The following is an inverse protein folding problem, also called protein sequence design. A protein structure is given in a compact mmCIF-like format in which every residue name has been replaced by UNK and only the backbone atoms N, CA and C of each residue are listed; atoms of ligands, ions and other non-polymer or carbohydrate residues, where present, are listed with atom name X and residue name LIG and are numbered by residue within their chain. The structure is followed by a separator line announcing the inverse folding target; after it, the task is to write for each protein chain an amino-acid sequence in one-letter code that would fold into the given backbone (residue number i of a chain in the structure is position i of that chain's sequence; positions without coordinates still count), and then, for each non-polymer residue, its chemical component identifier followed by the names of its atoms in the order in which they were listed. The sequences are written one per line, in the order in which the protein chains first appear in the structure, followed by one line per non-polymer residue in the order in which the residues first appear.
data_IF_707389582391
#
_entry.id   IF_707389582391
#
_cell.length_a   1.000
_cell.length_b   1.000
_cell.length_c   1.000
_cell.angle_alpha   90.00
_cell.angle_beta   90.00
_cell.angle_gamma   90.00
#
_symmetry.space_group_name_H-M   'P 1'
#
loop_
_entity.id
_entity.type
_entity.pdbx_description
1 polymer ?
#
# COMPACT_ATOMS: atom_id res chain seq x y z
N UNK A 1 32.95 -11.60 -22.98
CA UNK A 1 32.83 -10.45 -21.11
C UNK A 1 32.22 -11.66 -20.71
N UNK A 2 32.96 -11.29 -19.10
CA UNK A 2 32.15 -12.53 -18.04
C UNK A 2 31.01 -12.43 -17.29
N UNK A 3 29.85 -12.64 -17.34
CA UNK A 3 28.54 -12.92 -16.85
C UNK A 3 28.51 -14.20 -15.29
N UNK A 4 27.80 -13.77 -14.25
CA UNK A 4 27.40 -14.41 -13.41
C UNK A 4 26.27 -15.27 -13.58
N UNK A 5 25.53 -16.15 -13.80
CA UNK A 5 24.31 -16.65 -13.66
C UNK A 5 23.44 -16.24 -12.23
N UNK A 6 22.85 -15.40 -11.99
CA UNK A 6 21.94 -14.88 -10.61
C UNK A 6 20.83 -15.74 -11.10
N UNK A 7 20.14 -15.99 -11.66
CA UNK A 7 19.09 -16.49 -11.55
C UNK A 7 18.68 -17.39 -12.71
N UNK A 8 18.36 -18.83 -12.40
CA UNK A 8 17.61 -19.32 -13.34
C UNK A 8 15.60 -19.18 -13.57
N UNK A 9 15.10 -19.23 -14.31
CA UNK A 9 13.64 -19.45 -14.44
C UNK A 9 13.23 -20.28 -15.09
N UNK A 10 13.04 -21.29 -14.40
CA UNK A 10 13.05 -23.12 -14.97
C UNK A 10 11.56 -23.31 -15.46
N UNK A 11 10.26 -22.45 -15.38
CA UNK A 11 9.09 -22.47 -16.07
C UNK A 11 9.63 -21.78 -17.59
N UNK A 12 9.77 -20.71 -17.77
CA UNK A 12 9.83 -20.44 -19.11
C UNK A 12 11.89 -20.59 -19.52
N UNK A 13 12.47 -21.83 -19.08
CA UNK A 13 13.84 -21.71 -19.74
C UNK A 13 14.46 -20.85 -19.77
N UNK A 14 14.86 -19.51 -18.83
CA UNK A 14 15.74 -18.59 -18.56
C UNK A 14 17.07 -18.10 -17.74
N UNK A 15 17.94 -17.84 -17.95
CA UNK A 15 19.32 -18.18 -17.42
C UNK A 15 19.02 -16.31 -17.09
N UNK A 16 19.42 -15.77 -15.84
CA UNK A 16 19.29 -13.82 -16.34
C UNK A 16 21.15 -14.55 -15.54
N UNK A 17 21.79 -13.59 -16.77
CA UNK A 17 23.50 -13.28 -16.15
C UNK A 17 23.59 -11.94 -16.29
N UNK A 18 24.43 -11.25 -15.14
CA UNK A 18 24.65 -10.43 -14.86
C UNK A 18 26.26 -9.97 -14.91
N UNK A 19 26.64 -9.15 -15.72
CA UNK A 19 27.77 -8.28 -15.75
C UNK A 19 28.24 -7.29 -14.51
N UNK A 20 29.25 -7.75 -13.95
CA UNK A 20 29.34 -7.48 -12.24
C UNK A 20 30.31 -6.33 -12.85
N UNK A 21 30.57 -5.78 -13.69
CA UNK A 21 31.71 -4.30 -14.08
C UNK A 21 30.81 -3.88 -14.63
N UNK A 22 29.78 -3.99 -15.51
CA UNK A 22 29.33 -2.92 -15.67
C UNK A 22 27.75 -3.25 -15.72
N UNK A 23 27.52 -3.93 -14.73
CA UNK A 23 25.98 -4.34 -14.01
C UNK A 23 25.13 -4.32 -15.15
N UNK A 24 25.30 -4.74 -16.06
CA UNK A 24 24.35 -5.05 -17.43
C UNK A 24 23.99 -6.61 -17.21
N UNK A 25 22.68 -6.83 -17.37
CA UNK A 25 21.87 -7.63 -17.00
C UNK A 25 21.12 -8.45 -18.52
N UNK A 26 21.27 -9.70 -18.98
CA UNK A 26 21.07 -10.37 -20.20
C UNK A 26 20.36 -11.33 -19.93
N UNK A 27 19.35 -12.10 -20.81
CA UNK A 27 18.45 -13.06 -20.48
C UNK A 27 18.70 -13.96 -22.00
N UNK A 28 19.26 -15.52 -21.28
CA UNK A 28 19.93 -16.26 -22.02
C UNK A 28 18.64 -17.75 -22.11
N UNK A 29 18.73 -18.11 -22.82
CA UNK A 29 17.98 -19.65 -23.34
C UNK A 29 19.21 -20.70 -23.15
N UNK A 30 19.53 -20.86 -22.05
CA UNK A 30 20.09 -22.07 -21.45
C UNK A 30 20.37 -22.41 -19.88
N UNK A 31 19.58 -23.41 -20.19
CA UNK A 31 19.09 -24.21 -18.87
C UNK A 31 20.35 -25.47 -18.62
N UNK A 32 21.31 -25.01 -19.18
CA UNK A 32 22.23 -25.57 -18.33
C UNK A 32 23.00 -25.40 -17.57
N UNK A 33 23.11 -24.06 -17.78
CA UNK A 33 24.13 -23.50 -16.63
C UNK A 33 23.18 -23.30 -14.80
N UNK A 34 24.05 -23.08 -13.91
CA UNK A 34 23.22 -23.54 -12.62
C UNK A 34 23.37 -21.92 -12.01
N UNK A 35 22.25 -21.84 -10.59
CA UNK A 35 23.20 -20.30 -10.27
C UNK A 35 24.36 -20.06 -9.69
N UNK A 36 24.88 -18.93 -9.79
CA UNK A 36 26.62 -18.67 -8.66
C UNK A 36 27.30 -19.10 -10.20
N UNK A 37 27.38 -19.86 -11.65
CA UNK A 37 28.22 -20.19 -12.21
C UNK A 37 28.76 -18.67 -13.07
N UNK A 38 30.29 -18.79 -13.14
CA UNK A 38 30.61 -17.30 -14.28
C UNK A 38 30.38 -17.79 -15.57
N UNK A 39 30.00 -17.65 -16.35
CA UNK A 39 29.79 -17.94 -18.01
C UNK A 39 31.03 -17.04 -18.44
N UNK A 40 31.57 -17.20 -20.09
CA UNK A 40 31.91 -15.78 -20.88
C UNK A 40 30.74 -15.96 -21.98
N UNK A 41 30.36 -14.71 -22.58
CA UNK A 41 30.13 -14.73 -22.96
C UNK A 41 30.58 -13.97 -24.66
N UNK A 42 30.61 -13.84 -25.83
CA UNK A 42 31.16 -13.05 -26.92
C UNK A 42 30.14 -12.82 -27.67
N UNK A 43 28.67 -13.62 -27.77
CA UNK A 43 28.03 -13.69 -29.01
C UNK A 43 26.61 -13.81 -27.84
N UNK A 44 25.54 -12.90 -28.01
CA UNK A 44 24.55 -12.94 -26.75
C UNK A 44 23.54 -13.25 -27.17
N UNK A 45 23.67 -13.71 -28.87
CA UNK A 45 22.65 -14.71 -29.43
C UNK A 45 23.02 -15.96 -29.83
N UNK A 46 24.22 -16.68 -29.16
CA UNK A 46 24.30 -18.01 -29.25
C UNK A 46 24.44 -18.88 -27.70
N UNK A 47 24.01 -19.60 -27.66
CA UNK A 47 24.42 -20.62 -26.68
C UNK A 47 25.90 -20.62 -26.04
N UNK A 48 25.74 -20.54 -24.51
CA UNK A 48 27.08 -20.62 -23.84
C UNK A 48 27.79 -21.91 -23.67
N UNK A 49 29.32 -21.94 -24.38
CA UNK A 49 30.48 -23.41 -25.01
C UNK A 49 30.29 -24.01 -23.56
N UNK A 50 30.52 -25.10 -23.64
CA UNK A 50 30.90 -25.61 -22.29
C UNK A 50 31.77 -25.39 -21.39
N UNK A 51 33.37 -25.12 -22.54
CA UNK A 51 34.51 -24.90 -22.26
C UNK A 51 34.24 -23.43 -21.07
N UNK A 52 33.34 -22.50 -21.29
CA UNK A 52 33.63 -21.24 -21.10
C UNK A 52 32.88 -20.90 -19.56
N UNK A 53 32.83 -22.12 -18.95
CA UNK A 53 32.29 -22.68 -17.66
C UNK A 53 32.95 -22.57 -16.14
N UNK A 54 32.68 -21.99 -15.35
CA UNK A 54 33.74 -21.65 -14.13
C UNK A 54 33.11 -22.18 -12.90
N UNK A 55 33.18 -22.54 -11.98
CA UNK A 55 32.55 -22.68 -10.51
C UNK A 55 32.78 -21.43 -9.82
N UNK A 56 31.84 -20.26 -9.41
CA UNK A 56 32.36 -19.38 -8.89
C UNK A 56 32.92 -19.77 -7.24
N UNK A 57 33.57 -19.36 -6.67
CA UNK A 57 34.44 -19.49 -5.16
C UNK A 57 33.73 -18.52 -4.18
N UNK A 58 32.90 -18.42 -3.35
CA UNK A 58 32.14 -17.57 -2.95
C UNK A 58 32.79 -16.69 -2.60
N UNK A 59 33.95 -16.22 -2.08
CA UNK A 59 34.72 -15.55 -1.62
C UNK A 59 35.19 -14.45 -2.68
N UNK A 60 34.39 -14.57 -4.22
CA UNK A 60 34.57 -13.50 -5.35
C UNK A 60 33.15 -12.69 -5.47
N UNK A 61 32.22 -13.11 -4.76
CA UNK A 61 30.86 -12.31 -4.78
C UNK A 61 31.07 -11.12 -3.82
N UNK A 62 32.37 -10.25 -3.97
CA UNK A 62 31.65 -9.08 -3.84
C UNK A 62 31.62 -8.02 -4.65
N UNK A 63 29.81 -8.50 -4.75
CA UNK A 63 29.63 -7.62 -5.33
C UNK A 63 29.73 -5.96 -5.33
N UNK A 64 29.74 -5.12 -6.48
CA UNK A 64 30.48 -3.89 -5.89
C UNK A 64 29.73 -3.18 -5.05
N UNK A 65 29.82 -2.75 -4.01
CA UNK A 65 29.27 -2.01 -3.01
C UNK A 65 28.07 -0.93 -4.45
N UNK A 66 26.72 -1.61 -4.21
CA UNK A 66 25.97 -0.75 -4.61
C UNK A 66 25.87 0.63 -4.36
N UNK A 67 27.27 1.86 -4.23
CA UNK A 67 26.74 3.28 -4.08
C UNK A 67 25.90 4.07 -4.23
N UNK A 68 24.99 3.74 -2.98
CA UNK A 68 23.34 4.41 -3.51
C UNK A 68 23.87 5.99 -3.63
N UNK A 69 23.44 6.57 -4.94
CA UNK A 69 23.89 7.33 -5.13
C UNK A 69 23.04 8.49 -4.28
N UNK A 70 23.15 8.25 -2.57
CA UNK A 70 21.76 9.02 -2.09
C UNK A 70 22.60 10.02 -1.10
N UNK A 71 23.05 10.76 -1.70
CA UNK A 71 22.69 12.33 -0.32
C UNK A 71 21.37 12.58 -0.46
N UNK A 72 20.19 12.13 -0.21
CA UNK A 72 19.30 12.90 0.28
C UNK A 72 19.91 13.76 1.08
N UNK A 73 19.34 15.63 0.45
CA UNK A 73 19.24 16.09 1.63
C UNK A 73 18.42 16.06 2.68
N UNK A 74 18.52 15.26 4.17
CA UNK A 74 17.58 15.04 4.93
C UNK A 74 17.62 16.39 5.92
N UNK A 75 18.25 17.18 5.36
CA UNK A 75 18.62 18.98 6.00
C UNK A 75 16.91 19.03 6.24
N UNK A 76 15.80 18.78 5.15
CA UNK A 76 14.44 19.07 5.53
C UNK A 76 13.65 18.13 6.04
N UNK A 77 14.24 16.75 6.50
CA UNK A 77 13.33 15.64 7.24
C UNK A 77 13.37 16.11 9.04
N UNK A 78 11.72 16.04 9.36
CA UNK A 78 11.95 15.97 10.45
C UNK A 78 12.44 14.78 11.10
N UNK A 79 12.32 14.78 13.02
CA UNK A 79 13.01 13.78 13.35
C UNK A 79 12.83 11.90 13.27
N UNK A 80 11.46 12.06 13.10
CA UNK A 80 10.40 11.09 12.57
C UNK A 80 11.64 10.33 11.48
N UNK A 81 11.35 10.69 10.48
CA UNK A 81 11.67 10.52 9.34
C UNK A 81 13.36 10.47 9.03
N UNK A 82 14.13 11.21 10.17
CA UNK A 82 15.58 11.09 10.86
C UNK A 82 15.77 9.51 11.13
N UNK A 83 15.18 9.02 12.44
CA UNK A 83 14.96 8.55 12.66
C UNK A 83 14.84 7.10 12.12
N UNK A 84 14.44 7.02 10.81
CA UNK A 84 13.62 5.79 10.25
C UNK A 84 14.74 5.73 9.07
N UNK A 85 15.65 6.85 8.83
CA UNK A 85 16.60 7.16 7.82
C UNK A 85 16.91 5.75 7.26
N UNK A 86 17.98 5.21 8.62
CA UNK A 86 18.37 3.95 8.73
C UNK A 86 18.10 2.45 8.09
N UNK A 87 16.93 2.47 8.43
CA UNK A 87 16.24 1.18 8.14
C UNK A 87 16.01 1.48 6.42
N UNK A 88 15.42 2.81 5.69
CA UNK A 88 15.15 3.34 4.34
C UNK A 88 16.04 2.62 3.60
N UNK A 89 17.00 3.36 4.20
CA UNK A 89 18.91 2.76 3.25
C UNK A 89 19.00 2.20 3.49
N UNK A 90 19.06 0.84 4.18
CA UNK A 90 19.32 -0.74 4.23
C UNK A 90 18.02 -0.99 2.98
N UNK A 91 16.69 -0.81 3.34
CA UNK A 91 15.50 -1.49 2.15
C UNK A 91 16.18 -1.06 0.89
N UNK A 92 16.61 0.23 0.35
CA UNK A 92 16.86 0.73 -0.82
C UNK A 92 18.03 -0.21 -1.30
N UNK A 93 19.09 -0.28 -0.54
CA UNK A 93 19.95 -0.91 -0.95
C UNK A 93 20.10 -2.48 -1.31
N UNK A 94 19.30 -3.00 -0.31
CA UNK A 94 18.25 -4.94 -0.40
C UNK A 94 17.87 -4.15 -1.84
N UNK A 95 16.64 -3.92 -2.12
CA UNK A 95 15.95 -3.54 -3.77
C UNK A 95 16.92 -2.87 -4.58
N UNK A 96 17.47 -2.18 -4.70
CA UNK A 96 18.60 -2.14 -5.82
C UNK A 96 19.35 -2.99 -6.06
N UNK A 97 20.18 -4.01 -4.95
CA UNK A 97 20.39 -5.12 -5.20
C UNK A 97 19.88 -6.41 -6.07
N UNK A 98 18.80 -6.74 -5.15
CA UNK A 98 17.43 -7.96 -5.82
C UNK A 98 17.40 -7.45 -7.36
N UNK A 99 17.23 -6.20 -7.80
CA UNK A 99 16.83 -5.60 -8.98
C UNK A 99 18.11 -5.46 -10.39
N UNK A 100 18.79 -5.38 -9.63
CA UNK A 100 20.26 -5.43 -10.55
C UNK A 100 20.91 -7.09 -10.46
N UNK A 101 20.51 -7.64 -9.82
CA UNK A 101 21.01 -9.05 -9.84
C UNK A 101 20.03 -9.84 -10.53
N UNK A 102 18.62 -9.02 -11.41
CA UNK A 102 17.45 -9.59 -11.73
C UNK A 102 16.83 -10.55 -10.61
N UNK A 103 16.97 -10.59 -9.52
CA UNK A 103 16.93 -11.65 -8.61
C UNK A 103 14.62 -11.50 -8.44
N UNK A 104 14.35 -12.34 -8.48
CA UNK A 104 12.88 -12.29 -8.28
C UNK A 104 12.50 -11.14 -7.23
N UNK A 105 11.60 -10.34 -7.21
CA UNK A 105 11.24 -9.74 -6.50
C UNK A 105 9.04 -9.28 -6.78
N UNK A 106 8.22 -9.44 -5.51
CA UNK A 106 7.43 -9.29 -5.68
C UNK A 106 6.67 -8.04 -5.19
N UNK A 107 6.03 -7.20 -5.93
CA UNK A 107 5.49 -5.92 -5.43
C UNK A 107 3.87 -6.00 -4.98
N UNK A 108 3.79 -6.30 -3.98
CA UNK A 108 2.12 -5.92 -3.42
C UNK A 108 1.83 -4.68 -2.55
N UNK A 109 0.79 -3.57 -3.32
CA UNK A 109 0.52 -2.63 -3.19
C UNK A 109 -0.86 -2.35 -2.60
N UNK A 110 -1.67 -2.08 -1.83
CA UNK A 110 -2.48 -0.99 -1.94
C UNK A 110 -3.30 -0.62 -2.61
N UNK A 111 -4.47 -1.00 -3.45
CA UNK A 111 -5.96 -0.56 -4.02
C UNK A 111 -6.49 0.80 -3.95
N UNK A 112 -5.72 2.02 -3.38
CA UNK A 112 -6.32 2.94 -3.11
C UNK A 112 -4.76 4.19 -3.52
N UNK A 113 -5.52 5.52 -3.28
CA UNK A 113 -4.15 6.50 -4.38
C UNK A 113 -3.34 6.41 -3.10
N UNK A 114 -3.36 6.12 -1.90
CA UNK A 114 -1.81 5.90 -1.06
C UNK A 114 -1.19 5.13 -1.42
N UNK A 115 -1.20 4.24 -1.63
CA UNK A 115 -0.79 2.47 -2.27
C UNK A 115 -0.20 2.18 -3.39
N UNK A 116 -0.68 2.89 -4.83
CA UNK A 116 -1.13 3.04 -5.60
C UNK A 116 0.17 4.49 -6.08
N UNK A 117 0.48 5.56 -5.16
CA UNK A 117 0.89 6.57 -5.25
C UNK A 117 2.76 5.88 -4.85
N UNK A 118 2.71 5.16 -4.18
CA UNK A 118 3.56 4.46 -3.37
C UNK A 118 4.47 3.42 -4.52
N UNK A 119 3.52 2.40 -5.14
CA UNK A 119 3.99 1.39 -6.36
C UNK A 119 4.41 2.16 -7.41
N UNK A 120 4.00 3.79 -7.84
CA UNK A 120 4.15 4.52 -9.05
C UNK A 120 5.80 5.06 -8.81
N UNK A 121 5.64 5.67 -7.60
CA UNK A 121 6.96 6.61 -7.34
C UNK A 121 8.39 5.50 -7.33
N UNK A 122 8.01 3.99 -7.07
CA UNK A 122 9.26 3.02 -6.52
C UNK A 122 9.37 2.41 -8.10
N UNK A 123 7.80 2.23 -9.13
CA UNK A 123 8.49 1.79 -10.50
C UNK A 123 9.23 2.82 -11.41
N UNK A 124 9.63 4.42 -10.88
CA UNK A 124 9.69 5.07 -11.58
C UNK A 124 10.99 4.83 -11.01
N UNK A 125 11.97 5.04 -9.76
CA UNK A 125 12.89 4.82 -9.44
C UNK A 125 13.92 3.78 -9.80
N UNK A 126 12.79 2.28 -9.84
CA UNK A 126 13.68 1.41 -10.39
C UNK A 126 13.45 1.17 -11.88
N UNK A 127 13.11 2.01 -12.73
CA UNK A 127 13.20 1.87 -14.04
C UNK A 127 14.41 3.07 -14.26
N UNK A 128 14.29 4.37 -13.71
CA UNK A 128 15.37 5.38 -13.85
C UNK A 128 16.68 4.55 -13.18
N UNK A 129 16.88 3.75 -12.43
CA UNK A 129 18.10 3.38 -12.22
C UNK A 129 18.59 2.02 -13.29
N UNK A 130 17.57 1.63 -14.22
CA UNK A 130 18.14 0.36 -14.70
C UNK A 130 18.44 1.06 -15.69
N UNK A 131 17.60 2.50 -16.37
CA UNK A 131 17.44 3.44 -17.51
C UNK A 131 19.38 3.61 -17.36
N UNK A 132 20.17 4.28 -16.25
CA UNK A 132 21.25 4.59 -15.95
C UNK A 132 22.27 3.34 -16.56
N UNK A 133 21.67 2.09 -16.18
CA UNK A 133 22.64 0.96 -16.67
C UNK A 133 22.38 0.02 -17.75
N UNK A 134 21.49 0.76 -18.42
CA UNK A 134 21.69 -0.19 -19.82
C UNK A 134 21.14 -1.56 -20.18
N UNK A 135 20.52 -1.85 -18.71
CA UNK A 135 19.78 -3.40 -18.84
C UNK A 135 18.58 -2.72 -19.67
N UNK A 136 19.32 -4.12 -21.12
CA UNK A 136 17.61 -4.03 -21.58
C UNK A 136 17.10 -5.41 -21.18
N UNK A 137 15.67 -5.45 -21.09
CA UNK A 137 15.12 -6.64 -20.51
C UNK A 137 14.71 -6.87 -19.34
N UNK A 138 13.23 -6.97 -19.17
CA UNK A 138 12.56 -7.16 -18.61
C UNK A 138 13.00 -7.61 -16.87
N UNK A 139 12.39 -6.84 -16.07
CA UNK A 139 12.78 -7.41 -14.77
C UNK A 139 11.97 -8.23 -14.47
N UNK A 140 12.58 -9.34 -13.24
CA UNK A 140 12.13 -10.20 -12.64
C UNK A 140 10.83 -9.78 -11.66
N UNK A 141 9.87 -8.42 -11.97
CA UNK A 141 9.28 -7.83 -11.16
C UNK A 141 7.72 -8.20 -11.24
N UNK A 142 7.05 -8.40 -10.44
CA UNK A 142 5.61 -8.67 -10.38
C UNK A 142 5.26 -8.11 -10.05
N UNK A 143 4.10 -6.90 -10.01
CA UNK A 143 3.51 -5.52 -9.55
C UNK A 143 1.93 -6.67 -9.08
N UNK A 144 1.56 -6.27 -8.06
CA UNK A 144 -0.21 -7.33 -7.69
C UNK A 144 -0.56 -6.25 -6.89
N UNK A 145 -1.76 -5.20 -7.26
CA UNK A 145 -2.80 -4.79 -6.59
C UNK A 145 -3.44 -5.47 -5.73
N UNK A 146 -3.28 -4.89 -4.48
CA UNK A 146 -4.21 -5.90 -3.42
C UNK A 146 -5.46 -4.96 -3.10
N UNK A 147 -6.18 -6.52 -3.04
CA UNK A 147 -7.53 -5.55 -2.63
C UNK A 147 -7.98 -5.48 -1.07
N UNK A 148 -7.50 -6.41 -0.45
CA UNK A 148 -7.50 -6.77 1.15
C UNK A 148 -6.71 -5.86 1.71
N UNK A 149 -6.82 -5.65 2.69
CA UNK A 149 -5.78 -4.83 3.76
C UNK A 149 -4.73 -6.03 4.67
N UNK A 150 -5.06 -7.27 4.66
CA UNK A 150 -4.14 -7.91 4.95
C UNK A 150 -3.28 -8.99 3.99
N UNK A 151 -2.00 -9.89 4.26
CA UNK A 151 -1.28 -10.80 3.60
C UNK A 151 -1.86 -12.14 3.97
N UNK A 152 -2.90 -12.58 3.13
CA UNK A 152 -3.64 -14.57 3.41
C UNK A 152 -2.81 -15.37 2.88
N UNK A 153 -3.19 -16.75 3.51
CA UNK A 153 -2.12 -17.71 3.18
C UNK A 153 -2.55 -18.12 1.63
N UNK A 154 -3.59 -17.65 1.18
CA UNK A 154 -3.62 -17.85 -0.45
C UNK A 154 -3.22 -17.00 -1.20
N UNK A 155 -2.96 -15.39 -1.14
CA UNK A 155 -1.83 -14.79 -1.39
C UNK A 155 -0.51 -15.63 -1.38
N UNK A 156 -0.39 -15.93 -0.50
CA UNK A 156 1.14 -16.68 -0.12
C UNK A 156 1.22 -17.87 -0.43
N UNK A 157 0.19 -18.50 -1.05
CA UNK A 157 0.44 -19.71 -2.07
C UNK A 157 1.04 -19.24 -3.29
N UNK A 158 -0.28 -18.25 -3.80
CA UNK A 158 0.19 -17.97 -5.09
C UNK A 158 1.28 -17.20 -5.67
N UNK A 159 2.21 -16.58 -4.33
CA UNK A 159 3.15 -15.97 -4.43
C UNK A 159 4.28 -16.69 -4.15
N UNK A 160 3.97 -17.74 -3.32
CA UNK A 160 5.56 -19.19 -3.21
C UNK A 160 5.41 -19.88 -4.52
N UNK A 161 4.00 -20.22 -5.29
CA UNK A 161 4.38 -21.40 -6.25
C UNK A 161 4.94 -20.02 -7.42
N UNK A 162 5.00 -19.09 -7.64
CA UNK A 162 5.48 -17.82 -8.44
C UNK A 162 6.80 -18.15 -8.75
N UNK A 163 7.17 -17.93 -7.02
CA UNK A 163 8.80 -18.07 -6.76
C UNK A 163 9.76 -19.22 -6.93
N UNK A 164 8.77 -20.33 -6.90
CA UNK A 164 9.47 -21.51 -6.98
C UNK A 164 9.74 -22.18 -7.93
N UNK A 165 9.25 -21.35 -9.53
CA UNK A 165 9.57 -21.62 -10.93
C UNK A 165 11.14 -20.70 -10.86
N UNK A 166 11.50 -20.41 -9.55
CA UNK A 166 13.14 -19.25 -9.59
C UNK A 166 13.68 -20.51 -8.50
N UNK A 167 15.17 -20.49 -9.07
CA UNK A 167 16.79 -20.95 -8.83
C UNK A 167 17.26 -19.53 -8.92
N UNK A 168 17.75 -19.05 -7.67
CA UNK A 168 18.75 -17.88 -7.71
C UNK A 168 19.75 -17.93 -6.63
N UNK A 169 21.15 -17.42 -6.78
CA UNK A 169 22.13 -17.09 -6.15
C UNK A 169 21.73 -16.56 -4.64
N UNK A 170 20.50 -15.52 -4.97
CA UNK A 170 19.92 -15.57 -3.30
C UNK A 170 18.84 -14.96 -3.13
N UNK A 171 18.20 -15.06 -1.98
CA UNK A 171 16.33 -15.26 -1.62
C UNK A 171 15.88 -14.09 -2.98
N UNK A 172 14.50 -14.91 -3.09
CA UNK A 172 13.63 -13.64 -3.54
C UNK A 172 12.97 -12.40 -2.66
N UNK A 173 12.50 -11.30 -3.44
CA UNK A 173 12.02 -10.50 -2.11
C UNK A 173 10.78 -10.36 -2.19
N UNK A 174 10.14 -10.10 -1.39
CA UNK A 174 8.76 -9.63 -1.32
C UNK A 174 8.93 -7.87 -0.83
N UNK A 175 7.86 -6.98 -1.27
CA UNK A 175 7.63 -5.43 -0.80
C UNK A 175 6.20 -5.43 -1.03
N UNK A 176 5.61 -5.17 0.33
CA UNK A 176 4.39 -4.60 0.93
C UNK A 176 4.86 -3.13 1.28
N UNK A 177 3.63 -2.84 0.34
CA UNK A 177 3.22 -0.80 0.39
C UNK A 177 1.59 -0.80 0.94
N UNK A 178 1.75 -0.44 1.98
CA UNK A 178 0.20 0.31 2.61
C UNK A 178 -0.93 -0.70 2.64
N UNK A 179 -0.33 -2.04 3.69
CA UNK A 179 -1.45 -3.05 4.08
C UNK A 179 -0.95 -3.90 4.73
N UNK A 180 -1.33 -4.55 5.44
CA UNK A 180 -0.95 -6.24 6.12
C UNK A 180 -0.87 -5.94 7.74
N UNK A 181 -0.51 -4.16 8.30
CA UNK A 181 0.16 -4.46 9.67
C UNK A 181 -0.59 -5.12 10.88
N UNK A 182 -1.38 -6.40 10.32
CA UNK A 182 -2.27 -6.79 11.19
C UNK A 182 -2.16 -8.26 11.35
N UNK A 183 -2.48 -9.01 12.46
CA UNK A 183 -2.37 -10.46 12.99
C UNK A 183 -3.43 -11.00 12.02
N UNK A 184 -3.87 -11.13 11.00
CA UNK A 184 -4.52 -11.71 10.47
C UNK A 184 -3.30 -11.78 8.76
N UNK A 185 -2.29 -11.20 8.90
CA UNK A 185 -1.23 -11.30 7.99
C UNK A 185 -0.09 -12.33 8.36
N UNK A 186 -0.46 -12.66 9.72
CA UNK A 186 0.69 -13.76 10.35
C UNK A 186 0.43 -14.98 9.52
N UNK A 187 -0.08 -15.24 9.29
CA UNK A 187 -0.30 -16.54 8.28
C UNK A 187 0.39 -16.48 6.71
N UNK A 188 0.36 -15.93 6.58
CA UNK A 188 0.76 -15.73 5.37
C UNK A 188 2.04 -15.34 5.07
N UNK A 189 2.47 -14.87 6.42
CA UNK A 189 3.79 -14.10 6.33
C UNK A 189 4.64 -15.99 6.80
N UNK A 190 3.44 -16.59 7.64
CA UNK A 190 4.61 -17.47 8.33
C UNK A 190 4.91 -18.99 7.18
N UNK A 191 3.55 -18.45 6.24
CA UNK A 191 3.74 -19.88 5.20
C UNK A 191 4.64 -19.30 3.62
N UNK A 192 4.81 -17.80 3.66
CA UNK A 192 6.37 -17.76 3.03
C UNK A 192 7.59 -18.36 3.85
N UNK A 193 7.58 -18.05 5.28
CA UNK A 193 8.63 -18.73 5.87
C UNK A 193 10.27 -18.04 5.60
N UNK A 194 10.97 -18.57 5.42
CA UNK A 194 12.55 -18.34 4.80
C UNK A 194 12.90 -18.50 3.74
N UNK A 195 11.69 -18.44 2.86
CA UNK A 195 12.02 -18.25 1.20
C UNK A 195 12.06 -17.09 0.05
N UNK A 196 12.15 -16.08 1.24
CA UNK A 196 11.69 -15.11 0.39
C UNK A 196 12.68 -13.69 1.77
N UNK A 197 13.29 -12.71 1.49
CA UNK A 197 13.40 -11.36 2.04
C UNK A 197 12.34 -10.61 1.98
N UNK A 198 11.72 -9.76 3.23
CA UNK A 198 10.65 -9.09 3.65
C UNK A 198 10.81 -7.33 3.47
N UNK A 199 10.29 -6.73 2.23
CA UNK A 199 10.35 -5.01 2.87
C UNK A 199 9.30 -4.62 2.76
N UNK A 200 8.44 -4.04 3.87
CA UNK A 200 7.37 -4.01 4.65
C UNK A 200 7.67 -2.22 4.99
N UNK A 201 6.56 -1.72 3.72
CA UNK A 201 6.23 -0.10 3.84
C UNK A 201 4.53 0.51 4.46
N UNK A 202 4.51 0.62 5.76
CA UNK A 202 2.76 0.98 6.19
C UNK A 202 3.00 1.76 7.18
N UNK A 203 1.97 2.58 7.57
CA UNK A 203 1.68 3.81 8.55
C UNK A 203 0.19 3.04 9.05
N UNK A 204 -0.49 2.33 9.08
CA UNK A 204 -1.13 1.58 9.59
C UNK A 204 -0.87 1.41 11.13
N UNK A 205 -1.33 1.75 12.40
CA UNK A 205 -1.18 1.29 13.45
C UNK A 205 -0.72 -0.03 13.66
N UNK A 206 0.08 -0.57 14.39
CA UNK A 206 1.12 -1.70 14.94
C UNK A 206 0.07 -2.70 15.56
N UNK A 207 -0.51 -3.73 15.21
CA UNK A 207 -1.73 -4.34 15.43
C UNK A 207 -1.15 -5.40 16.82
N UNK A 208 -1.14 -5.51 17.98
CA UNK A 208 -0.30 -6.28 19.14
C UNK A 208 -0.78 -7.86 18.71
N UNK A 209 1.34 -8.80 18.73
CA UNK A 209 1.15 -9.83 18.05
C UNK A 209 1.03 -9.83 16.89
N UNK A 210 1.55 -8.78 15.89
CA UNK A 210 1.68 -8.91 14.81
C UNK A 210 3.26 -8.76 14.07
N UNK A 211 3.52 -10.37 13.36
CA UNK A 211 4.85 -10.69 13.41
C UNK A 211 5.68 -9.89 12.68
N UNK A 212 5.52 -8.50 11.99
CA UNK A 212 6.19 -7.48 10.68
C UNK A 212 7.28 -6.87 12.13
N UNK A 213 6.52 -7.03 13.10
CA UNK A 213 7.63 -5.92 14.37
C UNK A 213 9.14 -6.55 14.38
N UNK A 214 9.26 -7.95 13.98
CA UNK A 214 10.74 -8.63 14.09
C UNK A 214 11.01 -8.58 12.45
N UNK A 215 10.85 -7.79 11.49
CA UNK A 215 11.68 -7.60 10.43
C UNK A 215 12.45 -6.98 10.17
N UNK A 216 13.48 -7.34 9.69
CA UNK A 216 14.20 -6.18 9.85
C UNK A 216 14.48 -4.90 8.60
N UNK A 217 13.11 -5.34 7.58
CA UNK A 217 13.14 -4.36 6.90
C UNK A 217 11.95 -3.26 6.75
N UNK A 218 11.06 -4.00 8.28
CA UNK A 218 9.61 -3.39 8.25
C UNK A 218 9.99 -1.86 8.60
N UNK A 219 9.43 -0.86 7.82
CA UNK A 219 9.56 0.39 8.11
C UNK A 219 7.58 1.20 8.44
N UNK A 220 8.12 0.84 9.48
CA UNK A 220 6.36 2.03 10.08
C UNK A 220 6.99 2.92 11.21
N UNK A 221 6.24 4.11 10.96
CA UNK A 221 5.85 5.48 11.71
C UNK A 221 5.88 5.35 13.27
N UNK A 222 5.16 4.51 13.42
CA UNK A 222 4.89 4.05 15.00
C UNK A 222 5.79 3.33 15.42
N UNK A 223 6.69 3.24 15.06
CA UNK A 223 7.96 2.58 15.72
C UNK A 223 9.28 3.37 16.01
N UNK A 224 9.07 4.69 15.76
CA UNK A 224 9.93 5.71 15.21
C UNK A 224 9.30 6.64 16.31
N UNK A 225 7.53 6.99 16.90
CA UNK A 225 7.25 7.83 17.22
C UNK A 225 6.42 9.31 16.70
N UNK A 226 6.35 8.36 15.45
CA UNK A 226 5.66 8.81 14.44
C UNK A 226 4.33 8.22 14.54
N UNK A 227 3.34 8.53 13.84
CA UNK A 227 1.61 8.66 13.48
C UNK A 227 1.55 7.71 11.86
N UNK A 228 0.45 7.72 11.51
CA UNK A 228 -0.16 7.41 10.54
C UNK A 228 -0.32 8.75 9.47
N UNK A 229 0.45 9.71 9.86
CA UNK A 229 -0.34 11.12 8.97
C UNK A 229 1.38 11.09 7.89
N UNK A 230 2.57 9.90 8.31
CA UNK A 230 3.47 9.00 7.66
C UNK A 230 2.97 8.64 7.02
N UNK A 231 2.36 8.60 5.39
CA UNK A 231 1.39 7.45 4.39
C UNK A 231 2.70 6.62 3.75
N UNK A 232 1.97 5.64 3.84
CA UNK A 232 3.15 4.73 3.18
C UNK A 232 3.67 4.77 1.52
N UNK A 233 2.82 5.61 0.75
CA UNK A 233 3.04 6.30 -0.05
C UNK A 233 3.75 7.71 -0.25
N UNK A 234 4.53 8.13 0.97
CA UNK A 234 5.12 8.91 1.45
C UNK A 234 6.05 8.33 1.61
N UNK A 235 6.55 7.12 2.84
CA UNK A 235 7.64 6.18 2.77
C UNK A 235 8.45 5.72 1.59
N UNK A 236 7.49 5.18 0.84
CA UNK A 236 7.79 4.64 -0.62
C UNK A 236 8.13 5.68 -1.21
N UNK A 237 7.81 6.83 -1.16
CA UNK A 237 8.60 8.14 -2.33
C UNK A 237 9.92 8.73 -1.45
N UNK A 238 9.95 8.72 -0.05
CA UNK A 238 11.38 8.56 0.53
C UNK A 238 12.30 7.45 -0.02
N UNK A 239 11.84 6.30 0.00
CA UNK A 239 12.56 4.99 -0.22
C UNK A 239 13.28 5.31 -1.31
N UNK A 240 11.93 5.30 -2.79
CA UNK A 240 12.23 5.70 -4.14
C UNK A 240 13.57 6.93 -4.53
N UNK A 241 13.27 7.86 -3.97
CA UNK A 241 14.39 8.69 -3.80
C UNK A 241 16.09 8.78 -3.09
N UNK A 242 15.91 7.25 -2.56
CA UNK A 242 17.14 6.71 -1.81
C UNK A 242 17.44 5.76 -3.00
N UNK A 243 16.75 5.37 -3.99
CA UNK A 243 17.21 4.51 -5.21
C UNK A 243 17.92 5.05 -6.00
N UNK A 244 17.04 6.43 -6.64
CA UNK A 244 17.37 7.18 -8.09
C UNK A 244 17.39 8.59 -7.82
N UNK A 245 17.47 9.16 -6.80
CA UNK A 245 17.25 10.80 -6.41
C UNK A 245 15.89 11.38 -7.69
N UNK A 246 14.86 10.70 -7.67
CA UNK A 246 14.05 11.02 -8.67
C UNK A 246 12.93 12.16 -7.97
N UNK A 247 12.25 13.36 -8.78
CA UNK A 247 11.12 14.04 -8.02
C UNK A 247 9.62 13.53 -7.91
N UNK A 248 9.58 13.05 -7.14
CA UNK A 248 8.35 12.23 -6.25
C UNK A 248 7.27 13.07 -6.14
N UNK A 249 7.34 14.38 -5.78
CA UNK A 249 6.67 15.63 -5.24
C UNK A 249 4.80 15.29 -5.32
N UNK A 250 4.94 14.70 -6.74
CA UNK A 250 2.84 14.59 -7.32
C UNK A 250 2.80 13.49 -6.76
N UNK A 251 3.45 12.38 -6.70
CA UNK A 251 2.93 11.19 -5.73
C UNK A 251 3.18 11.49 -4.11
N UNK A 252 3.80 12.16 -3.77
CA UNK A 252 4.01 12.83 -1.96
C UNK A 252 2.28 12.86 -1.53
N UNK A 253 1.76 13.89 -2.78
CA UNK A 253 0.87 15.45 -2.74
C UNK A 253 -0.38 14.00 -2.84
N UNK A 254 -0.17 13.46 -3.89
CA UNK A 254 -1.59 12.54 -4.18
C UNK A 254 -1.48 11.41 -2.67
N UNK A 255 -0.84 11.05 -2.46
CA UNK A 255 -0.53 9.73 -1.33
C UNK A 255 -0.84 10.67 -0.14
N UNK A 256 -0.67 12.00 0.47
CA UNK A 256 -0.79 12.85 1.27
C UNK A 256 -2.48 13.08 1.70
N UNK A 257 -2.77 13.24 0.60
CA UNK A 257 -4.42 13.93 0.39
C UNK A 257 -5.18 12.49 -0.18
N UNK A 258 -4.85 11.44 -0.17
CA UNK A 258 -6.09 10.17 -0.59
C UNK A 258 -6.12 10.10 0.72
N UNK A 259 -4.94 9.64 1.54
CA UNK A 259 -5.37 9.25 3.54
C UNK A 259 -5.89 10.62 4.21
N UNK A 260 -5.85 11.76 3.68
CA UNK A 260 -6.39 13.09 4.48
C UNK A 260 -5.26 13.21 5.71
N UNK A 261 -3.97 13.28 5.37
CA UNK A 261 -2.76 13.17 6.10
C UNK A 261 -2.58 14.94 6.29
N UNK A 262 -2.33 15.29 7.41
CA UNK A 262 -2.45 16.65 8.71
C UNK A 262 -1.18 16.97 7.81
N UNK A 263 -0.32 16.34 6.51
CA UNK A 263 0.92 17.16 6.09
C UNK A 263 0.34 17.47 4.37
N UNK A 264 -0.82 16.68 4.16
CA UNK A 264 -1.17 16.99 2.72
C UNK A 264 -1.18 18.64 2.26
N UNK A 265 -0.37 18.78 1.38
CA UNK A 265 -0.59 20.09 0.72
C UNK A 265 -1.51 20.03 -0.19
N UNK A 266 -2.90 20.97 -0.47
CA UNK A 266 -4.06 20.37 -1.17
C UNK A 266 -3.54 21.20 -2.40
N UNK A 267 -2.70 20.73 -3.25
CA UNK A 267 -2.47 20.94 -4.30
C UNK A 267 -3.67 20.69 -5.68
N UNK A 268 -3.73 21.59 -6.66
CA UNK A 268 -5.03 21.29 -7.83
C UNK A 268 -4.60 19.84 -8.34
N UNK A 269 -3.42 19.69 -9.05
CA UNK A 269 -2.93 18.32 -9.27
C UNK A 269 -2.33 17.40 -8.37
N UNK A 270 -2.26 17.59 -7.33
CA UNK A 270 -2.06 16.53 -5.56
C UNK A 270 -3.61 15.67 -5.81
N UNK A 271 -4.79 16.94 -5.83
CA UNK A 271 -6.45 15.97 -5.48
C UNK A 271 -6.62 15.44 -6.77
N UNK A 272 -6.36 16.23 -7.77
CA UNK A 272 -6.86 15.46 -9.14
C UNK A 272 -5.58 13.96 -9.34
N UNK A 273 -4.55 13.78 -9.07
CA UNK A 273 -3.92 12.59 -9.11
C UNK A 273 -4.29 12.21 -8.32
N UNK A 274 -4.86 11.96 -6.58
CA UNK A 274 -5.27 11.07 -5.43
C UNK A 274 -6.47 10.77 -6.58
N UNK A 275 -7.39 11.69 -7.07
CA UNK A 275 -8.85 11.12 -7.69
C UNK A 275 -8.43 10.31 -8.44
N UNK A 276 -8.07 10.15 -9.26
CA UNK A 276 -7.40 9.32 -10.63
C UNK A 276 -7.33 8.06 -9.91
N UNK A 277 -5.91 8.31 -9.16
CA UNK A 277 -5.58 6.99 -8.49
C UNK A 277 -6.85 5.92 -8.19
N UNK A 278 -7.71 6.66 -7.08
CA UNK A 278 -8.82 5.70 -6.51
C UNK A 278 -9.40 5.15 -7.00
N UNK A 279 -9.71 5.83 -8.31
CA UNK A 279 -10.77 5.69 -9.65
C UNK A 279 -10.26 4.64 -10.15
N UNK A 280 -9.16 4.59 -10.82
CA UNK A 280 -8.36 3.93 -11.77
C UNK A 280 -8.28 2.42 -11.15
N UNK A 281 -7.94 2.07 -9.43
CA UNK A 281 -7.85 1.31 -8.88
C UNK A 281 -9.15 0.67 -8.26
N UNK A 282 -10.12 1.15 -8.32
CA UNK A 282 -11.45 1.17 -7.61
C UNK A 282 -12.35 -0.01 -9.02
N UNK A 283 -12.13 0.57 -9.99
CA UNK A 283 -12.25 0.06 -11.66
C UNK A 283 -11.82 0.26 -12.43
N UNK A 284 -10.67 -0.94 -12.64
CA UNK A 284 -9.71 -0.84 -13.81
C UNK A 284 -10.48 -1.01 -14.83
N UNK A 285 -11.57 -1.38 -15.11
CA UNK A 285 -12.60 -1.49 -16.31
C UNK A 285 -12.56 -0.40 -17.42
N UNK A 286 -12.50 0.50 -16.60
CA UNK A 286 -12.68 2.16 -17.17
C UNK A 286 -11.80 2.31 -17.61
N UNK A 287 -10.39 1.93 -17.85
CA UNK A 287 -9.38 2.09 -18.22
C UNK A 287 -8.78 0.81 -19.26
N UNK A 288 -9.72 -0.48 -19.70
CA UNK A 288 -9.86 -1.20 -20.56
C UNK A 288 -8.68 -2.18 -19.86
N UNK A 289 -8.14 -2.23 -18.64
CA UNK A 289 -7.15 -3.01 -18.26
C UNK A 289 -7.89 -4.79 -18.01
N UNK A 290 -6.99 -5.25 -17.43
CA UNK A 290 -7.25 -6.65 -16.75
C UNK A 290 -7.84 -6.25 -15.53
N UNK A 291 -8.38 -7.31 -14.60
CA UNK A 291 -8.61 -6.73 -12.87
C UNK A 291 -7.85 -6.51 -11.99
N UNK A 292 -6.40 -6.33 -12.92
CA UNK A 292 -5.31 -5.60 -12.04
C UNK A 292 -4.81 -4.69 -12.98
N UNK A 293 -4.64 -3.37 -12.18
CA UNK A 293 -3.52 -2.38 -12.92
C UNK A 293 -2.18 -2.24 -12.67
N UNK A 294 -1.10 -2.21 -13.88
CA UNK A 294 0.12 -1.86 -13.09
C UNK A 294 0.64 -0.49 -12.76
N UNK A 295 1.66 -0.30 -12.32
CA UNK A 295 2.37 1.05 -11.98
C UNK A 295 2.55 1.75 -13.14
N UNK A 296 3.27 0.81 -14.39
CA UNK A 296 3.57 1.23 -15.84
C UNK A 296 2.00 1.81 -16.31
N UNK A 297 1.11 1.72 -16.37
CA UNK A 297 -0.42 1.42 -16.76
C UNK A 297 -0.92 2.68 -16.18
N UNK A 298 -0.88 2.94 -14.91
CA UNK A 298 -0.81 3.85 -14.33
C UNK A 298 -0.29 5.33 -15.03
N UNK A 299 0.81 5.14 -14.37
CA UNK A 299 2.00 6.23 -14.81
C UNK A 299 1.78 6.86 -16.83
N UNK A 300 1.50 5.47 -17.21
CA UNK A 300 0.76 6.44 -19.05
C UNK A 300 -0.31 6.96 -18.81
N UNK A 301 -1.59 6.40 -18.10
CA UNK A 301 -2.66 7.33 -18.17
C UNK A 301 -2.26 8.85 -17.32
N UNK A 302 -1.78 8.96 -16.73
CA UNK A 302 -1.43 10.06 -15.48
C UNK A 302 -0.22 11.09 -16.65
N UNK A 303 0.47 10.36 -17.60
CA UNK A 303 1.13 11.06 -18.64
C UNK A 303 0.10 11.88 -19.63
N UNK A 304 -1.09 10.99 -19.74
CA UNK A 304 -1.57 11.79 -21.01
C UNK A 304 -2.73 12.80 -20.18
N UNK A 305 -2.83 14.15 -20.63
CA UNK A 305 -3.44 15.58 -20.39
C UNK A 305 -5.05 14.70 -20.41
N UNK A 306 -5.38 14.54 -21.59
CA UNK A 306 -6.68 14.31 -22.04
C UNK A 306 -7.02 12.97 -21.51
N UNK A 307 -6.59 12.53 -20.62
CA UNK A 307 -7.31 10.97 -19.89
C UNK A 307 -7.20 11.40 -18.69
N UNK A 308 -6.25 12.16 -18.29
CA UNK A 308 -6.37 12.91 -16.87
C UNK A 308 -7.93 13.83 -16.94
N UNK A 309 -8.04 14.53 -17.78
CA UNK A 309 -9.46 15.30 -17.89
C UNK A 309 -10.76 14.09 -17.96
N UNK A 310 -10.52 13.29 -19.04
CA UNK A 310 -11.63 12.62 -19.13
C UNK A 310 -11.85 11.62 -17.70
N UNK A 311 -11.25 11.12 -16.77
CA UNK A 311 -11.60 10.75 -15.80
C UNK A 311 -11.75 11.47 -14.60
N UNK A 312 -11.40 12.82 -14.25
CA UNK A 312 -11.74 13.47 -13.45
C UNK A 312 -13.32 13.95 -13.74
N UNK A 313 -13.73 13.98 -15.07
CA UNK A 313 -14.91 14.51 -15.41
C UNK A 313 -15.71 13.23 -14.80
N UNK A 314 -15.49 11.96 -15.52
CA UNK A 314 -16.18 10.89 -14.84
C UNK A 314 -16.41 10.65 -13.20
N UNK A 315 -15.49 10.87 -13.08
CA UNK A 315 -15.19 10.97 -10.99
C UNK A 315 -16.35 12.28 -10.75
N UNK A 316 -16.19 13.14 -10.90
CA UNK A 316 -16.88 14.23 -10.50
C UNK A 316 -18.29 14.01 -10.55
N UNK A 317 -18.44 13.49 -11.95
CA UNK A 317 -20.36 12.62 -12.09
C UNK A 317 -20.56 12.22 -11.10
N UNK A 318 -19.49 11.04 -10.65
CA UNK A 318 -20.27 9.74 -10.11
C UNK A 318 -19.69 10.19 -8.69
N UNK A 319 -19.40 10.70 -8.47
CA UNK A 319 -19.48 11.38 -6.82
C UNK A 319 -20.78 12.56 -6.42
N UNK A 320 -20.82 13.20 -7.65
CA UNK A 320 -22.11 13.74 -7.44
C UNK A 320 -23.70 13.30 -7.59
N UNK A 321 -23.59 12.07 -8.21
CA UNK A 321 -24.79 11.10 -8.22
C UNK A 321 -24.92 10.35 -6.80
N UNK A 322 -24.07 9.79 -6.48
CA UNK A 322 -23.70 9.35 -4.78
C UNK A 322 -24.17 10.26 -3.83
N UNK A 323 -23.24 11.25 -3.89
CA UNK A 323 -23.86 12.41 -2.76
C UNK A 323 -25.35 12.43 -3.18
N UNK A 324 -26.08 12.87 -4.03
CA UNK A 324 -27.31 13.23 -4.62
C UNK A 324 -28.64 12.23 -3.68
N UNK A 325 -27.66 10.72 -4.15
CA UNK A 325 -28.88 9.69 -3.66
C UNK A 325 -28.27 9.38 -2.16
N UNK A 326 -27.54 9.42 -1.28
CA UNK A 326 -27.27 9.75 -0.39
C UNK A 326 -27.88 10.30 0.64
N UNK A 327 -27.94 11.98 0.20
CA UNK A 327 -28.71 12.92 0.57
C UNK A 327 -30.36 12.88 0.81
N UNK A 328 -30.65 12.02 0.47
CA UNK A 328 -32.29 11.24 0.39
C UNK A 328 -32.30 9.92 1.34
N UNK A 329 -31.53 9.45 1.49
CA UNK A 329 -31.36 8.36 2.55
C UNK A 329 -30.73 8.25 3.55
N UNK A 330 -30.05 9.40 3.97
CA UNK A 330 -29.42 9.40 5.38
C UNK A 330 -30.61 9.55 6.21
N UNK A 331 -30.44 8.77 7.36
CA UNK A 331 -31.17 8.91 8.78
C UNK A 331 -30.03 9.48 9.67
N UNK A 332 -30.47 10.78 10.38
CA UNK A 332 -30.08 11.41 11.27
C UNK A 332 -30.88 11.26 12.50
N UNK A 333 -29.47 11.43 13.77
CA UNK A 333 -30.24 11.08 15.03
C UNK A 333 -29.14 12.08 16.04
N UNK A 334 -29.97 12.61 16.74
CA UNK A 334 -29.25 13.64 18.01
C UNK A 334 -28.90 12.95 19.10
N UNK A 335 -27.22 13.14 19.41
CA UNK A 335 -26.88 12.76 20.62
C UNK A 335 -26.46 13.77 21.18
N UNK A 336 -25.97 13.51 22.80
CA UNK A 336 -25.72 14.81 23.35
C UNK A 336 -24.22 15.33 23.38
N UNK A 337 -24.72 16.77 22.50
CA UNK A 337 -23.92 17.58 22.04
C UNK A 337 -22.73 17.30 20.89
N UNK A 338 -23.50 16.18 19.65
CA UNK A 338 -23.27 15.64 18.75
C UNK A 338 -24.11 15.11 17.93
N UNK A 339 -24.09 15.04 16.34
CA UNK A 339 -25.09 14.46 15.86
C UNK A 339 -24.64 12.99 14.91
N UNK A 340 -25.19 11.83 15.14
CA UNK A 340 -24.90 10.88 14.34
C UNK A 340 -25.73 10.68 12.80
N UNK A 341 -25.30 9.94 11.90
CA UNK A 341 -25.35 9.78 10.51
C UNK A 341 -25.23 8.82 9.98
N UNK A 342 -26.33 8.27 9.58
CA UNK A 342 -26.50 6.65 8.82
C UNK A 342 -26.83 6.77 7.63
N UNK A 343 -26.11 6.23 6.50
CA UNK A 343 -26.61 5.56 5.39
C UNK A 343 -25.85 4.55 4.94
N UNK A 344 -26.75 4.03 3.67
CA UNK A 344 -26.89 2.54 3.21
C UNK A 344 -26.25 2.85 1.59
N UNK A 345 -24.91 2.56 1.88
CA UNK A 345 -24.15 2.01 0.56
C UNK A 345 -24.56 1.77 -0.56
N UNK A 346 -25.50 0.61 -0.39
CA UNK A 346 -26.08 0.07 -1.76
C UNK A 346 -27.46 1.07 -1.94
N UNK A 347 -27.91 1.90 -1.27
CA UNK A 347 -28.96 2.85 -1.51
C UNK A 347 -28.38 4.38 -2.31
N UNK A 348 -27.09 4.18 -2.84
CA UNK A 348 -26.21 5.42 -2.78
C UNK A 348 -25.68 4.67 -4.34
N UNK A 349 -24.80 4.05 -4.68
CA UNK A 349 -24.59 3.52 -5.73
C UNK A 349 -25.13 2.99 -6.25
N UNK A 350 -25.31 3.56 -8.03
CA UNK A 350 -26.28 3.10 -8.57
C UNK A 350 -25.65 1.67 -9.39
N UNK A 351 -26.50 1.00 -9.88
CA UNK A 351 -26.19 -0.49 -10.22
C UNK A 351 -24.93 -0.44 -11.51
N UNK A 352 -24.00 -1.53 -11.52
CA UNK A 352 -22.90 -1.41 -12.27
C UNK A 352 -21.86 -0.73 -11.88
N UNK A 353 -21.76 0.12 -11.28
CA UNK A 353 -20.34 1.24 -10.75
C UNK A 353 -19.82 0.78 -9.98
N UNK A 354 -18.69 0.80 -9.90
CA UNK A 354 -17.31 0.52 -8.82
C UNK A 354 -16.78 1.76 -8.02
N UNK A 355 -17.06 2.90 -8.69
CA UNK A 355 -16.99 4.03 -7.89
C UNK A 355 -17.43 5.07 -7.79
N UNK A 356 -17.22 5.55 -6.29
CA UNK A 356 -16.70 5.70 -5.64
C UNK A 356 -16.76 4.48 -4.74
N UNK A 357 -15.30 4.07 -4.06
CA UNK A 357 -15.05 3.18 -3.23
C UNK A 357 -15.99 4.05 -2.00
N UNK A 358 -16.53 2.93 -0.93
CA UNK A 358 -17.28 2.82 0.22
C UNK A 358 -16.55 3.90 0.81
N UNK A 359 -15.22 3.29 1.40
CA UNK A 359 -14.23 4.50 2.01
C UNK A 359 -14.26 5.79 1.38
N UNK A 360 -13.75 5.99 0.57
CA UNK A 360 -14.28 7.11 -0.04
C UNK A 360 -14.92 7.98 -0.29
N UNK A 361 -16.16 7.50 -0.45
CA UNK A 361 -17.43 7.56 -0.52
C UNK A 361 -17.92 8.47 1.29
N UNK A 362 -17.62 7.30 2.02
CA UNK A 362 -17.65 7.92 3.28
C UNK A 362 -17.25 9.73 3.83
N UNK A 363 -15.01 9.39 3.43
CA UNK A 363 -14.92 10.16 3.79
C UNK A 363 -15.21 11.79 3.03
N UNK A 364 -15.56 11.94 1.55
CA UNK A 364 -16.50 12.87 0.76
C UNK A 364 -18.03 13.28 1.61
N UNK A 365 -18.95 12.22 2.06
CA UNK A 365 -19.99 12.23 2.72
C UNK A 365 -19.87 13.07 4.10
N UNK A 366 -18.67 12.57 4.78
CA UNK A 366 -18.38 12.92 6.18
C UNK A 366 -18.11 14.62 5.95
N UNK A 367 -16.65 14.68 4.83
CA UNK A 367 -16.21 16.04 5.00
C UNK A 367 -17.89 17.40 4.66
N UNK A 368 -18.47 16.82 3.85
CA UNK A 368 -19.84 17.24 3.80
C UNK A 368 -20.77 17.40 4.30
N UNK A 369 -20.90 16.70 5.61
CA UNK A 369 -21.80 17.02 6.61
C UNK A 369 -21.04 17.56 8.05
N UNK A 370 -20.08 17.31 8.06
CA UNK A 370 -18.83 17.90 9.18
C UNK A 370 -19.05 19.35 8.80
N UNK A 371 -18.99 20.29 7.53
CA UNK A 371 -18.65 21.31 6.90
C UNK A 371 -20.30 22.20 7.06
N UNK A 372 -21.02 21.40 7.57
CA UNK A 372 -22.34 21.82 7.27
C UNK A 372 -23.19 21.90 8.74
N UNK A 373 -22.51 21.10 9.75
CA UNK A 373 -22.91 21.02 10.63
C UNK A 373 -22.29 21.74 12.29
N UNK A 374 -22.56 22.70 12.71
CA UNK A 374 -21.94 23.18 14.03
C UNK A 374 -21.73 22.24 15.20
N UNK A 375 -22.30 21.14 15.17
CA UNK A 375 -22.33 20.08 16.70
C UNK A 375 -21.22 19.16 16.06
N UNK A 376 -20.10 18.46 16.65
CA UNK A 376 -19.40 17.65 16.07
C UNK A 376 -20.36 16.04 16.00
N UNK A 377 -19.81 15.50 15.18
CA UNK A 377 -20.72 14.67 13.96
C UNK A 377 -19.67 13.04 13.78
N UNK A 378 -20.78 12.25 13.80
CA UNK A 378 -20.30 10.83 13.67
C UNK A 378 -21.16 10.54 12.75
N UNK A 379 -20.17 9.74 11.29
CA UNK A 379 -20.76 8.86 10.29
C UNK A 379 -20.71 7.70 9.93
N UNK A 380 -21.56 6.50 9.94
CA UNK A 380 -21.55 5.65 9.25
C UNK A 380 -22.49 5.36 8.38
N UNK A 381 -21.15 4.54 7.65
CA UNK A 381 -21.91 4.12 6.08
C UNK A 381 -21.72 2.50 6.22
N UNK A 382 -22.83 2.17 6.01
CA UNK A 382 -22.46 0.66 5.93
C UNK A 382 -23.06 0.00 4.07
N UNK A 383 -22.60 -1.31 3.45
CA UNK A 383 -22.77 -2.08 2.49
C UNK A 383 -22.38 -3.33 2.92
N UNK A 384 -23.10 -4.33 2.46
CA UNK A 384 -22.76 -5.49 2.80
C UNK A 384 -22.40 -6.01 4.71
N UNK A 385 -21.69 -6.75 4.53
CA UNK A 385 -20.91 -6.59 5.69
C UNK A 385 -20.26 -5.99 6.27
N UNK A 386 -20.29 -4.69 5.79
CA UNK A 386 -19.41 -4.05 6.54
C UNK A 386 -20.12 -2.08 6.47
N UNK A 387 -19.47 -1.80 8.22
CA UNK A 387 -19.63 -0.41 8.22
C UNK A 387 -18.20 0.36 8.43
N UNK A 388 -18.03 1.37 7.81
CA UNK A 388 -17.14 2.74 7.45
C UNK A 388 -17.70 3.70 8.27
N UNK A 389 -17.29 3.92 9.51
CA UNK A 389 -17.17 5.16 10.56
C UNK A 389 -16.27 6.03 10.22
N UNK A 390 -16.60 7.48 10.23
CA UNK A 390 -15.86 8.01 10.02
C UNK A 390 -16.13 9.21 11.42
N UNK A 391 -15.23 9.96 12.31
CA UNK A 391 -15.96 10.84 13.64
C UNK A 391 -14.81 12.04 13.31
N UNK A 392 -15.88 12.77 14.03
CA UNK A 392 -15.34 14.39 13.98
C UNK A 392 -13.78 14.51 15.12
N UNK A 393 -13.02 15.05 15.43
CA UNK A 393 -11.46 15.26 15.75
C UNK A 393 -12.53 15.66 17.37
N UNK A 394 -13.12 16.88 17.53
CA UNK A 394 -14.02 16.92 18.97
C UNK A 394 -14.49 15.93 19.36
N UNK A 395 -15.29 15.42 18.42
CA UNK A 395 -15.81 14.06 18.69
C UNK A 395 -15.17 12.48 19.12
N UNK A 396 -13.95 12.65 18.98
CA UNK A 396 -13.20 11.78 19.07
C UNK A 396 -12.51 11.70 20.26
N UNK A 397 -11.92 12.95 20.55
CA UNK A 397 -11.67 13.03 21.94
C UNK A 397 -12.22 13.20 22.75
N UNK A 398 -13.65 12.81 22.91
CA UNK A 398 -13.92 12.61 24.04
C UNK A 398 -14.43 10.86 24.32
N UNK A 399 -14.80 10.75 22.87
CA UNK A 399 -15.57 8.99 22.90
C UNK A 399 -14.58 7.89 22.32
N UNK A 400 -13.12 8.45 22.23
CA UNK A 400 -12.28 7.31 21.72
C UNK A 400 -12.31 6.22 20.86
N UNK A 401 -12.64 6.87 19.67
CA UNK A 401 -13.31 5.62 18.49
C UNK A 401 -12.54 4.25 18.75
N UNK A 402 -11.16 4.34 18.90
CA UNK A 402 -10.46 2.93 18.68
C UNK A 402 -10.82 2.43 19.71
N UNK A 403 -10.77 2.87 21.20
CA UNK A 403 -11.25 1.79 22.24
C UNK A 403 -12.69 1.51 22.35
N UNK A 404 -13.21 2.34 21.27
CA UNK A 404 -15.38 2.29 21.45
C UNK A 404 -15.27 0.88 20.57
N UNK A 405 -14.09 0.53 19.58
CA UNK A 405 -14.19 -0.45 18.41
C UNK A 405 -13.82 -1.90 19.12
N UNK A 406 -12.93 -1.71 19.84
CA UNK A 406 -12.13 -2.65 20.69
C UNK A 406 -13.31 -3.40 21.73
N UNK A 407 -13.85 -1.81 21.92
CA UNK A 407 -15.10 -2.99 23.18
C UNK A 407 -16.14 -3.57 22.10
N UNK A 408 -16.38 -3.27 20.99
CA UNK A 408 -17.69 -4.10 20.32
C UNK A 408 -16.76 -4.91 19.89
N UNK A 409 -15.67 -5.23 19.59
CA UNK A 409 -15.62 -6.07 18.73
C UNK A 409 -15.51 -7.15 19.86
N UNK A 410 -15.14 -7.27 21.42
CA UNK A 410 -15.18 -8.03 22.39
C UNK A 410 -16.41 -8.30 22.90
N UNK A 411 -17.39 -7.58 23.02
CA UNK A 411 -18.86 -7.83 23.10
C UNK A 411 -19.28 -8.77 21.89
N UNK A 412 -18.90 -8.93 20.75
CA UNK A 412 -19.29 -9.37 19.81
C UNK A 412 -18.97 -9.61 18.88
N UNK A 413 -17.69 -10.65 19.43
CA UNK A 413 -16.70 -11.84 18.87
C UNK A 413 -17.04 -12.56 17.54
N UNK A 414 -18.51 -13.42 18.31
CA UNK A 414 -19.03 -14.10 17.21
C UNK A 414 -19.78 -13.64 16.25
N UNK A 415 -19.97 -12.18 16.39
CA UNK A 415 -20.50 -11.04 14.70
C UNK A 415 -19.90 -10.67 14.46
N UNK A 416 -18.70 -9.88 14.90
CA UNK A 416 -17.51 -9.04 14.39
C UNK A 416 -16.31 -9.82 13.95
N UNK A 417 -16.25 -9.99 12.63
CA UNK A 417 -15.16 -10.72 12.16
C UNK A 417 -13.94 -9.97 12.19
N UNK A 418 -13.48 -8.80 11.91
CA UNK A 418 -12.03 -7.97 11.78
C UNK A 418 -13.21 -6.54 11.95
N UNK A 419 -11.91 -5.39 12.32
CA UNK A 419 -12.30 -4.04 12.24
C UNK A 419 -10.81 -3.29 12.99
N UNK A 420 -10.68 -2.03 11.99
CA UNK A 420 -9.28 -1.55 12.40
C UNK A 420 -10.04 -0.48 11.22
N UNK A 421 -8.15 0.77 11.46
CA UNK A 421 -8.14 1.40 10.93
C UNK A 421 -7.77 2.86 11.44
N UNK A 422 -7.51 4.30 11.05
CA UNK A 422 -7.40 5.23 11.65
C UNK A 422 -8.06 6.28 12.89
N UNK A 423 -7.52 7.23 13.89
CA UNK A 423 -8.44 7.32 14.86
C UNK A 423 -10.17 8.22 14.37
N UNK A 424 -9.82 8.58 13.27
CA UNK A 424 -10.84 9.45 12.88
C UNK A 424 -11.44 8.39 12.08
N UNK A 425 -11.22 7.40 11.22
CA UNK A 425 -11.50 7.25 10.05
C UNK A 425 -11.38 5.37 10.27
N UNK A 426 -12.15 4.38 10.69
CA UNK A 426 -12.76 3.06 10.82
C UNK A 426 -13.35 2.23 9.96
N UNK A 427 -13.46 1.30 10.46
CA UNK A 427 -14.29 -0.40 9.21
C UNK A 427 -14.25 -1.01 10.04
N UNK A 428 -15.68 -1.59 10.01
CA UNK A 428 -16.03 -3.30 10.57
C UNK A 428 -16.65 -3.90 9.62
N UNK A 429 -16.29 -5.25 9.69
CA UNK A 429 -16.53 -6.58 9.10
C UNK A 429 -17.27 -7.07 9.97
N UNK A 430 -18.46 -7.28 9.52
CA UNK A 430 -18.93 -8.13 10.10
C UNK A 430 -18.80 -9.60 9.48
N UNK A 431 -19.43 -11.09 10.20
CA UNK A 431 -19.71 -11.88 9.70
C UNK A 431 -20.91 -12.50 8.47
N UNK A 432 -21.93 -11.74 9.04
CA UNK A 432 -23.46 -11.61 8.75
C UNK A 432 -23.75 -10.05 8.14
N UNK A 433 -24.23 -10.03 7.17
CA UNK A 433 -25.30 -8.43 6.92
C UNK A 433 -26.11 -8.42 7.91
N UNK A 434 -26.97 -9.26 8.04
CA UNK A 434 -28.02 -9.19 8.86
C UNK A 434 -27.98 -8.39 10.19
N UNK A 435 -26.71 -8.24 11.28
CA UNK A 435 -26.44 -7.81 12.38
C UNK A 435 -25.74 -6.40 12.29
N UNK A 436 -25.74 -5.97 11.52
CA UNK A 436 -25.30 -4.55 10.94
C UNK A 436 -26.31 -3.75 11.86
N UNK A 437 -27.56 -3.69 11.58
CA UNK A 437 -28.46 -2.68 12.56
C UNK A 437 -28.34 -2.69 14.04
N UNK A 438 -27.92 -4.15 14.61
CA UNK A 438 -27.68 -4.03 15.56
C UNK A 438 -26.34 -3.52 16.15
N UNK A 439 -25.18 -3.77 15.61
CA UNK A 439 -23.93 -3.11 15.95
C UNK A 439 -24.08 -2.17 15.64
N UNK A 440 -24.32 -1.33 15.02
CA UNK A 440 -24.67 0.09 14.16
C UNK A 440 -25.42 1.51 16.03
N UNK A 441 -26.63 0.30 16.32
CA UNK A 441 -27.58 0.71 17.18
C UNK A 441 -26.79 0.46 18.72
N UNK A 442 -25.25 -0.64 18.80
CA UNK A 442 -24.73 -0.71 20.23
C UNK A 442 -23.86 0.91 20.19
N UNK A 443 -23.17 0.53 19.09
CA UNK A 443 -22.08 1.69 18.67
C UNK A 443 -23.02 3.34 19.07
N UNK A 444 -24.29 3.42 18.94
CA UNK A 444 -24.84 4.78 18.89
C UNK A 444 -25.13 4.67 20.88
N UNK A 445 -25.41 3.94 21.28
CA UNK A 445 -25.21 3.88 22.49
C UNK A 445 -23.86 3.78 23.27
N UNK A 446 -23.04 3.12 22.94
CA UNK A 446 -21.44 3.36 23.31
C UNK A 446 -21.05 4.89 23.38
N UNK A 447 -21.63 5.52 22.43
CA UNK A 447 -21.00 7.17 22.17
C UNK A 447 -21.73 7.82 23.20
N UNK A 448 -22.99 7.29 23.07
CA UNK A 448 -23.97 7.95 24.35
C UNK A 448 -23.63 7.87 25.44
N UNK A 449 -23.34 6.98 25.68
CA UNK A 449 -22.91 6.65 27.48
C UNK A 449 -21.43 7.03 27.36
N UNK A 450 -20.23 7.37 26.73
CA UNK A 450 -19.70 8.05 27.16
C UNK A 450 -19.35 10.20 26.90
N UNK A 451 -20.29 10.34 26.28
CA UNK A 451 -20.95 11.47 26.03
C UNK A 451 -21.46 12.05 27.41
N UNK A 452 -22.06 10.69 27.97
CA UNK A 452 -22.67 11.44 29.40
C UNK A 452 -21.82 11.42 30.96
N UNK A 453 -21.09 10.43 30.75
CA UNK A 453 -20.39 10.77 31.90
C UNK A 453 -19.09 11.92 31.28
N UNK A 454 -19.18 11.90 30.90
CA UNK A 454 -18.30 13.44 30.65
C UNK A 454 -19.12 14.76 31.45
N UNK A 455 -20.10 14.69 31.52
CA UNK A 455 -21.28 15.66 32.23
C UNK A 455 -20.77 15.43 33.59
N UNK A 456 -20.53 14.57 34.16
CA UNK A 456 -20.70 14.21 35.39
C UNK A 456 -19.07 14.78 36.32
N UNK A 457 -18.54 14.76 35.18
CA UNK A 457 -16.70 15.15 36.03
C UNK A 457 -16.55 16.45 35.75
N UNK A 458 -17.35 17.59 34.68
CA UNK A 458 -16.98 18.60 35.21
C UNK A 458 -18.00 19.36 35.97
N UNK A 459 -19.37 18.99 36.63
CA UNK A 459 -20.36 19.16 37.24
C UNK A 459 -19.81 18.93 39.31
N UNK A 460 -19.06 17.81 39.07
CA UNK A 460 -18.04 17.72 40.55
C UNK A 460 -16.88 19.12 40.73
N UNK A 461 -16.63 19.56 39.79
CA UNK A 461 -15.57 20.59 39.58
C UNK A 461 -15.87 22.00 39.97
N UNK A 462 -17.51 22.30 40.09
CA UNK A 462 -17.37 24.01 40.00
C UNK A 462 -18.52 23.91 41.69
#
# INVERSE_FOLDING_TARGET
MEFIVSCINRGSRFAYCVNLGERITIKKVDITCSPGEVIEIDDYSKPVPEGSRRKFSDKALRLPAIETPIKIGITDADEITKRMWPKIEAAAMLIARKVLLSIPVIIRFHNDADGSSGAVALHRALRAMLESKMSTERLNIRWIMNKGVSYGTSEAAADKLWISNYDCIEKPLMIFIDFGTSVDSNQGVAYMGDSTEIVWLDHHPIEDGFCGKGLEHYINPWLFGGDSSYTAGLLSCILSKAISNLDTSIMEDASLIGDHSRYARFSDDGVAISTILDMITSDPEIVKTSNQITPAEIERILESKKRREELLHYARIRSEEAMAAASKSLRKHQLPGAKAFISDFKKVRKDGTKYPLPGRFASMLFDRLSASEQEPCILMLHFGSYISIRMDARLNAKVGMRSLIAEEKRRHEEVISSGGGHDLALSIKLKDESDKEMIIRDILMLVTERLGKGKDANDQNT
#
